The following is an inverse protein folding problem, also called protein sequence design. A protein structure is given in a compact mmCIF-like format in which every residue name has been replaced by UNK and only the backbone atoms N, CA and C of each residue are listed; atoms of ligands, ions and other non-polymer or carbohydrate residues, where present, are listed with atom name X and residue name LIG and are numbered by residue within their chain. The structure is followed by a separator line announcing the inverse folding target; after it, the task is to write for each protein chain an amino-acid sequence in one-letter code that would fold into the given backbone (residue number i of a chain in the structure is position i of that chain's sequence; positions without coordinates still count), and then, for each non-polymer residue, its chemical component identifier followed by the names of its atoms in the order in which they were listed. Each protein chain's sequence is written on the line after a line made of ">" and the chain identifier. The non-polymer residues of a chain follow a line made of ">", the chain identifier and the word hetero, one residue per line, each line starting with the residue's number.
data_IF_696089849878
#
_entry.id   IF_696089849878
#
_cell.length_a   1.000
_cell.length_b   1.000
_cell.length_c   1.000
_cell.angle_alpha   90.00
_cell.angle_beta   90.00
_cell.angle_gamma   90.00
#
_symmetry.space_group_name_H-M   'P 1'
#
loop_
_entity.id
_entity.type
_entity.pdbx_description
1 polymer ?
#
# COMPACT_ATOMS: atom_id res chain seq x y z
N UNK A 1 -24.20 15.81 -7.60
CA UNK A 1 -23.36 15.64 -6.69
C UNK A 1 -23.79 16.93 -5.78
N UNK A 2 -23.67 16.27 -4.31
CA UNK A 2 -24.52 17.59 -3.84
C UNK A 2 -22.95 18.39 -3.30
N UNK A 3 -22.65 19.43 -2.95
CA UNK A 3 -21.53 20.39 -2.80
C UNK A 3 -21.38 20.20 -1.35
N UNK A 4 -19.87 19.77 -1.28
CA UNK A 4 -19.17 20.27 -0.09
C UNK A 4 -19.16 21.00 0.61
N UNK A 5 -20.17 21.49 1.44
CA UNK A 5 -20.42 22.91 2.19
C UNK A 5 -19.45 22.60 3.70
N UNK A 6 -18.48 21.88 3.59
CA UNK A 6 -17.40 22.29 4.71
C UNK A 6 -15.94 22.66 3.92
N UNK A 7 -15.55 24.01 4.70
CA UNK A 7 -13.75 24.10 4.35
C UNK A 7 -13.09 23.30 4.88
N UNK A 8 -13.17 22.52 5.43
CA UNK A 8 -12.88 21.81 6.71
C UNK A 8 -12.93 20.28 6.34
N UNK A 9 -13.62 19.48 5.41
CA UNK A 9 -14.27 18.22 5.51
C UNK A 9 -13.08 17.55 4.78
N UNK A 10 -12.03 16.99 5.50
CA UNK A 10 -10.94 16.32 5.09
C UNK A 10 -10.98 14.99 4.80
N UNK A 11 -12.45 13.62 4.78
CA UNK A 11 -13.05 12.49 4.94
C UNK A 11 -12.35 11.54 3.56
N UNK A 12 -12.66 13.09 2.45
CA UNK A 12 -12.43 11.94 1.31
C UNK A 12 -11.00 12.50 0.97
N UNK A 13 -10.23 13.05 1.42
CA UNK A 13 -8.88 13.62 1.39
C UNK A 13 -7.99 12.96 2.20
N UNK A 14 -8.20 11.97 2.55
CA UNK A 14 -7.00 10.85 3.46
C UNK A 14 -6.10 10.63 2.47
N UNK A 15 -4.64 10.35 2.80
CA UNK A 15 -4.42 9.90 3.86
C UNK A 15 -4.11 11.96 4.65
N UNK A 16 -4.17 12.92 4.02
CA UNK A 16 -4.49 14.36 4.68
C UNK A 16 -4.87 14.84 5.50
N UNK A 17 -4.67 15.35 6.47
CA UNK A 17 -5.50 15.58 7.58
C UNK A 17 -6.28 17.04 8.18
N UNK A 18 -5.00 17.49 7.48
CA UNK A 18 -5.30 19.24 7.69
C UNK A 18 -4.26 19.48 6.72
N UNK A 19 -4.45 21.17 6.46
CA UNK A 19 -3.72 21.94 5.50
C UNK A 19 -2.24 21.62 5.54
N UNK A 20 -1.75 21.65 4.61
CA UNK A 20 -0.26 21.48 4.22
C UNK A 20 0.17 23.11 3.61
N UNK A 21 1.02 23.60 3.89
CA UNK A 21 1.82 25.11 3.77
C UNK A 21 2.98 25.20 4.26
N UNK A 22 3.65 26.69 3.49
CA UNK A 22 4.76 26.85 4.21
C UNK A 22 4.82 27.66 5.37
N UNK A 23 5.07 26.98 6.36
CA UNK A 23 5.39 27.95 7.71
C UNK A 23 6.95 27.67 8.04
N UNK A 24 6.77 28.56 9.28
CA UNK A 24 8.11 29.00 10.00
C UNK A 24 7.97 28.20 11.61
N UNK A 25 8.44 27.19 11.99
CA UNK A 25 9.26 26.42 10.90
C UNK A 25 8.44 25.65 10.31
N UNK A 26 9.12 25.01 8.76
CA UNK A 26 8.60 24.40 7.78
C UNK A 26 7.35 23.00 8.61
N UNK A 27 6.18 22.95 7.73
CA UNK A 27 5.89 21.48 8.36
C UNK A 27 6.70 20.39 7.47
N UNK A 28 6.81 19.26 8.70
CA UNK A 28 7.25 17.87 8.04
C UNK A 28 6.96 16.59 7.99
N UNK A 29 6.57 15.78 7.61
CA UNK A 29 6.28 14.34 8.09
C UNK A 29 5.19 13.31 6.54
N UNK A 30 5.07 12.61 7.24
CA UNK A 30 4.60 11.69 6.13
C UNK A 30 3.77 11.81 5.39
N UNK A 31 2.64 13.14 5.20
CA UNK A 31 1.82 13.62 4.61
C UNK A 31 2.15 14.44 3.52
N UNK A 32 3.67 14.93 3.98
CA UNK A 32 4.35 16.10 3.34
C UNK A 32 5.37 15.28 2.25
N UNK A 33 5.67 13.95 2.41
CA UNK A 33 6.58 12.91 2.01
C UNK A 33 5.58 12.39 0.81
N UNK A 34 4.19 11.93 0.82
CA UNK A 34 3.55 11.52 -0.11
C UNK A 34 3.18 12.64 -0.79
N UNK A 35 2.59 14.26 -0.83
CA UNK A 35 2.00 14.76 -1.40
C UNK A 35 3.79 14.86 -2.51
N UNK A 36 4.31 15.27 -1.95
CA UNK A 36 5.22 15.51 -2.78
C UNK A 36 6.26 14.50 -3.97
N UNK A 37 5.66 13.47 -3.30
CA UNK A 37 6.13 11.79 -4.64
C UNK A 37 4.99 11.68 -5.21
N UNK A 38 3.33 12.31 -4.95
CA UNK A 38 2.56 12.13 -5.63
C UNK A 38 2.66 13.56 -6.61
N UNK A 39 2.87 14.75 -6.27
CA UNK A 39 3.35 16.08 -7.14
C UNK A 39 4.28 15.86 -8.41
N UNK A 40 5.27 14.77 -8.10
CA UNK A 40 6.21 14.37 -9.01
C UNK A 40 5.78 13.36 -10.46
N UNK A 41 4.62 13.38 -10.15
CA UNK A 41 3.64 12.36 -11.29
C UNK A 41 3.10 13.58 -12.04
N UNK A 42 2.67 15.01 -11.99
CA UNK A 42 2.43 15.60 -12.20
C UNK A 42 3.03 16.33 -14.26
N UNK A 43 2.80 16.43 -15.08
CA UNK A 43 3.65 16.80 -16.06
C UNK A 43 4.45 18.00 -15.96
N UNK A 44 5.73 18.56 -15.85
CA UNK A 44 6.84 19.97 -16.13
C UNK A 44 6.75 19.85 -14.28
N UNK A 45 6.37 19.36 -13.84
CA UNK A 45 6.40 18.94 -12.09
C UNK A 45 7.59 18.48 -11.61
N UNK A 46 9.02 19.46 -11.60
CA UNK A 46 10.43 18.72 -10.78
C UNK A 46 10.29 19.11 -9.52
N UNK A 47 10.39 17.85 -8.68
CA UNK A 47 10.13 17.89 -7.16
C UNK A 47 11.13 16.85 -6.39
N UNK A 48 11.75 17.01 -5.45
CA UNK A 48 12.56 16.35 -4.50
C UNK A 48 11.50 15.75 -3.46
N UNK A 49 11.52 14.72 -3.03
CA UNK A 49 10.63 14.48 -2.03
C UNK A 49 11.81 14.43 -0.75
N UNK A 50 11.81 15.58 -0.06
CA UNK A 50 12.50 15.30 1.51
C UNK A 50 12.13 15.56 2.56
N UNK A 51 10.29 15.80 2.48
CA UNK A 51 9.65 15.21 3.63
C UNK A 51 9.47 16.59 4.72
N UNK A 52 9.30 17.78 3.73
CA UNK A 52 9.41 18.98 4.26
C UNK A 52 8.88 19.44 3.16
N UNK A 53 7.61 20.36 4.01
CA UNK A 53 7.07 21.40 2.90
C UNK A 53 8.05 22.95 3.11
N UNK A 54 8.45 22.73 1.92
CA UNK A 54 9.52 23.93 1.66
C UNK A 54 8.88 24.93 0.17
N UNK A 55 9.35 25.95 0.02
CA UNK A 55 8.96 26.58 -1.16
C UNK A 55 9.11 26.27 -2.43
N UNK A 56 9.73 24.92 -2.66
CA UNK A 56 9.87 23.97 -4.01
C UNK A 56 8.80 23.28 -3.66
N UNK A 57 7.78 22.73 -2.86
CA UNK A 57 6.78 22.69 -2.34
C UNK A 57 5.53 22.97 -2.72
N UNK A 58 5.64 24.28 -2.14
CA UNK A 58 4.68 25.14 -2.45
C UNK A 58 4.54 25.83 -3.97
N UNK A 59 5.66 26.05 -4.44
CA UNK A 59 5.79 26.17 -5.89
C UNK A 59 5.28 25.06 -7.15
N UNK A 60 5.20 23.66 -6.48
CA UNK A 60 5.19 22.71 -7.14
C UNK A 60 3.63 22.42 -6.73
N UNK A 61 3.32 22.62 -5.95
CA UNK A 61 1.66 22.58 -5.52
C UNK A 61 0.47 23.51 -6.32
N UNK A 62 1.25 24.64 -6.13
CA UNK A 62 0.87 26.26 -6.87
C UNK A 62 0.56 25.53 -8.62
N UNK A 63 1.87 24.68 -8.97
CA UNK A 63 1.58 24.61 -10.65
C UNK A 63 0.70 23.54 -10.87
N UNK A 64 0.69 22.83 -9.84
CA UNK A 64 -0.45 21.69 -10.29
C UNK A 64 -1.51 22.38 -10.05
N UNK A 65 -2.27 23.13 -8.86
CA UNK A 65 -3.32 23.77 -8.73
C UNK A 65 -3.49 24.44 -10.32
N UNK A 66 -2.58 25.40 -10.92
CA UNK A 66 -2.96 26.01 -12.16
C UNK A 66 -3.54 25.10 -13.35
N UNK A 67 -2.06 24.34 -13.09
CA UNK A 67 -2.46 23.17 -14.24
C UNK A 67 -3.71 22.08 -13.88
N UNK A 68 -4.67 22.17 -12.72
CA UNK A 68 -6.04 21.71 -12.77
C UNK A 68 -7.02 22.91 -13.03
N UNK A 69 -6.76 24.28 -12.58
CA UNK A 69 -7.63 24.94 -12.67
C UNK A 69 -8.56 25.31 -11.65
N UNK A 70 -8.00 25.05 -10.32
CA UNK A 70 -8.36 25.47 -9.04
C UNK A 70 -7.93 26.43 -8.25
N UNK A 71 -8.64 27.21 -7.83
CA UNK A 71 -8.81 28.60 -7.29
C UNK A 71 -9.23 28.56 -5.60
N UNK A 72 -8.10 29.30 -5.00
CA UNK A 72 -7.00 30.04 -6.01
C UNK A 72 -5.93 29.03 -6.10
N UNK A 73 -5.00 29.39 -6.97
CA UNK A 73 -3.70 28.67 -6.79
C UNK A 73 -2.75 29.47 -6.20
N UNK A 74 -2.46 28.98 -4.95
CA UNK A 74 -1.93 29.38 -3.94
C UNK A 74 -0.82 29.06 -3.49
N UNK A 75 -0.47 27.79 -3.54
CA UNK A 75 0.25 26.39 -3.21
C UNK A 75 0.31 25.75 -1.61
N UNK A 76 -1.00 25.89 -1.27
CA UNK A 76 -1.74 25.83 -0.04
C UNK A 76 -2.64 24.07 -0.19
N UNK A 77 -2.28 23.55 0.51
CA UNK A 77 -3.11 21.94 0.25
C UNK A 77 -3.96 21.76 0.96
N UNK A 78 -5.47 22.29 0.07
CA UNK A 78 -7.01 22.50 1.06
C UNK A 78 -7.46 20.94 0.74
N UNK A 79 -8.82 20.56 1.11
CA UNK A 79 -9.58 19.15 0.78
C UNK A 79 -9.65 19.36 -0.66
N UNK A 80 -10.22 20.50 -1.27
CA UNK A 80 -10.40 20.34 -2.75
C UNK A 80 -9.28 19.94 -3.56
N UNK A 81 -7.93 20.59 -3.82
CA UNK A 81 -7.07 20.29 -3.68
C UNK A 81 -6.19 18.66 -3.12
N UNK A 82 -6.39 18.31 -2.26
CA UNK A 82 -6.24 17.15 -1.63
C UNK A 82 -6.76 16.33 -2.70
N UNK A 83 -7.89 16.29 -2.52
CA UNK A 83 -8.94 15.50 -3.21
C UNK A 83 -8.47 15.13 -4.93
N UNK A 84 -8.04 16.40 -5.69
CA UNK A 84 -7.48 16.22 -6.94
C UNK A 84 -6.25 15.84 -7.04
N UNK A 85 -5.41 15.88 -6.24
CA UNK A 85 -4.08 14.95 -6.22
C UNK A 85 -4.20 13.49 -6.19
N UNK A 86 -4.98 12.86 -4.87
CA UNK A 86 -5.52 11.97 -4.96
C UNK A 86 -6.38 11.32 -6.21
N UNK A 87 -7.23 11.99 -7.21
CA UNK A 87 -8.18 11.29 -8.07
C UNK A 87 -7.02 11.13 -9.14
N UNK A 88 -6.16 11.76 -9.38
CA UNK A 88 -5.25 11.73 -10.52
C UNK A 88 -3.71 11.69 -10.45
N UNK A 89 -3.47 11.69 -9.14
CA UNK A 89 -1.81 11.24 -9.22
C UNK A 89 -1.74 10.11 -8.37
N UNK A 90 -2.91 9.54 -7.56
CA UNK A 90 -2.64 8.45 -7.26
C UNK A 90 -2.63 6.77 -7.68
N UNK A 91 -2.89 6.84 -8.92
CA UNK A 91 -2.77 5.49 -9.77
C UNK A 91 -1.03 5.86 -10.15
N UNK A 92 -0.05 4.82 -9.68
CA UNK A 92 1.33 4.88 -10.11
C UNK A 92 1.66 4.21 -11.76
N UNK A 93 0.48 4.04 -11.97
CA UNK A 93 1.29 3.34 -13.23
C UNK A 93 2.17 2.21 -13.37
N UNK A 94 2.03 1.15 -12.67
CA UNK A 94 2.87 -0.14 -12.32
C UNK A 94 2.29 -0.66 -12.83
N UNK A 95 3.49 -1.45 -13.40
CA UNK A 95 2.87 -2.79 -14.30
C UNK A 95 4.36 -3.49 -13.71
N UNK A 96 3.35 -4.94 -13.64
CA UNK A 96 4.36 -6.31 -13.54
C UNK A 96 4.95 -6.67 -14.67
N UNK A 97 6.24 -6.78 -15.37
CA UNK A 97 6.78 -6.92 -16.14
C UNK A 97 7.11 -9.14 -16.14
N UNK A 98 6.25 -9.66 -15.31
CA UNK A 98 6.71 -10.98 -15.29
C UNK A 98 7.96 -11.44 -14.25
N UNK A 99 8.96 -10.09 -14.31
CA UNK A 99 9.96 -10.84 -14.15
C UNK A 99 9.94 -11.26 -12.33
N UNK A 100 11.48 -11.98 -11.94
CA UNK A 100 11.55 -12.61 -10.84
C UNK A 100 12.87 -12.47 -10.97
N UNK A 101 13.09 -11.42 -9.43
CA UNK A 101 14.50 -11.09 -9.25
C UNK A 101 15.28 -12.82 -9.23
N UNK A 102 16.89 -12.30 -9.18
CA UNK A 102 17.42 -13.72 -8.95
C UNK A 102 17.97 -13.90 -7.95
N UNK A 103 17.68 -14.97 -7.11
CA UNK A 103 18.19 -15.25 -5.44
C UNK A 103 16.64 -15.58 -5.23
N UNK A 104 15.67 -14.87 -5.88
CA UNK A 104 14.35 -14.90 -5.12
C UNK A 104 13.59 -16.61 -5.14
N UNK A 105 13.11 -17.16 -4.29
CA UNK A 105 12.56 -18.50 -4.49
C UNK A 105 11.10 -18.63 -5.03
N UNK A 106 10.27 -17.29 -4.60
CA UNK A 106 9.15 -17.18 -5.20
C UNK A 106 8.73 -15.81 -5.57
N UNK A 107 7.49 -15.67 -6.60
CA UNK A 107 6.94 -14.40 -6.70
C UNK A 107 5.64 -14.55 -6.60
N UNK A 108 4.85 -13.39 -6.04
CA UNK A 108 3.29 -13.35 -5.81
C UNK A 108 3.15 -12.11 -6.58
N UNK A 109 1.90 -12.61 -7.48
CA UNK A 109 1.31 -11.50 -8.09
C UNK A 109 -0.14 -11.36 -7.95
N UNK A 110 -1.11 -9.97 -7.65
CA UNK A 110 -1.73 -9.83 -7.13
C UNK A 110 -2.38 -8.68 -8.19
N UNK A 111 -3.27 -8.82 -9.11
CA UNK A 111 -4.25 -7.69 -9.73
C UNK A 111 -4.88 -7.43 -9.04
N UNK A 112 -5.67 -5.97 -9.10
CA UNK A 112 -6.04 -5.26 -8.30
C UNK A 112 -7.42 -4.21 -9.13
N UNK A 113 -8.03 -4.06 -8.16
CA UNK A 113 -8.90 -2.88 -9.33
C UNK A 113 -9.21 -1.97 -7.99
N UNK A 114 -8.89 -0.39 -8.58
CA UNK A 114 -9.28 1.14 -7.91
C UNK A 114 -10.78 1.04 -6.88
N UNK A 115 -11.96 0.04 -7.30
CA UNK A 115 -12.45 -0.57 -6.58
C UNK A 115 -12.08 -1.82 -5.75
N UNK A 116 -11.38 -1.50 -4.58
CA UNK A 116 -11.32 -2.86 -3.95
C UNK A 116 -11.81 -3.91 -3.24
N UNK A 117 -13.18 -3.81 -3.26
CA UNK A 117 -14.61 -4.67 -2.91
C UNK A 117 -13.99 -5.77 -3.73
N UNK A 118 -13.64 -5.32 -4.92
CA UNK A 118 -13.83 -6.68 -5.69
C UNK A 118 -12.09 -7.63 -5.54
N UNK A 119 -12.86 -8.89 -5.45
CA UNK A 119 -11.99 -9.90 -5.02
C UNK A 119 -11.30 -10.62 -5.76
N UNK A 120 -9.92 -10.55 -6.36
CA UNK A 120 -8.62 -10.71 -7.60
C UNK A 120 -8.33 -12.60 -7.29
N UNK A 121 -8.14 -12.40 -8.46
CA UNK A 121 -7.21 -14.74 -8.34
C UNK A 121 -6.01 -13.82 -8.55
N UNK A 122 -5.18 -13.74 -7.17
CA UNK A 122 -3.76 -13.95 -6.91
C UNK A 122 -3.38 -15.12 -7.51
N UNK A 123 -1.80 -14.92 -7.92
CA UNK A 123 -0.87 -15.96 -8.76
C UNK A 123 0.61 -16.18 -8.22
N UNK A 124 0.60 -17.51 -7.19
CA UNK A 124 1.95 -17.41 -6.80
C UNK A 124 2.47 -18.50 -7.90
N UNK A 125 4.12 -17.92 -8.30
CA UNK A 125 4.95 -18.31 -8.88
C UNK A 125 6.01 -19.06 -8.00
N UNK A 126 6.81 -19.97 -9.03
CA UNK A 126 8.13 -20.76 -8.11
C UNK A 126 9.19 -19.41 -8.63
N UNK A 127 10.74 -19.77 -8.35
CA UNK A 127 12.27 -18.92 -8.55
C UNK A 127 11.91 -18.81 -10.28
N UNK A 128 11.47 -20.05 -10.68
CA UNK A 128 11.24 -20.05 -12.06
C UNK A 128 10.58 -19.40 -13.27
N UNK A 129 9.60 -19.28 -12.08
CA UNK A 129 8.03 -18.07 -13.40
C UNK A 129 7.36 -19.59 -13.45
N UNK A 130 6.98 -20.67 -13.00
CA UNK A 130 6.08 -21.67 -13.44
C UNK A 130 4.77 -21.16 -11.96
N UNK A 131 3.56 -21.31 -12.49
CA UNK A 131 2.68 -21.17 -11.70
C UNK A 131 2.54 -22.30 -10.57
N UNK A 132 2.80 -21.84 -9.50
CA UNK A 132 2.90 -22.95 -8.30
C UNK A 132 1.29 -22.73 -7.84
N UNK A 133 0.62 -21.92 -7.94
CA UNK A 133 -0.81 -21.39 -7.08
C UNK A 133 -1.63 -20.62 -7.69
N UNK A 134 -3.08 -20.43 -7.91
CA UNK A 134 -4.09 -19.74 -8.05
C UNK A 134 -4.91 -19.23 -6.88
N UNK A 135 -5.61 -17.83 -6.27
CA UNK A 135 -6.26 -17.57 -5.48
C UNK A 135 -7.18 -16.65 -5.38
N UNK A 136 -8.14 -16.35 -4.62
CA UNK A 136 -8.93 -15.54 -4.52
C UNK A 136 -7.99 -14.51 -3.20
N UNK A 137 -8.10 -13.71 -3.38
CA UNK A 137 -7.53 -12.60 -2.64
C UNK A 137 -8.35 -11.16 -2.63
N UNK A 138 -8.42 -10.67 -0.95
CA UNK A 138 -9.27 -9.46 -0.95
C UNK A 138 -8.20 -8.51 -0.34
N UNK A 139 -7.97 -6.98 -1.07
CA UNK A 139 -7.05 -6.27 -0.74
C UNK A 139 -7.86 -5.11 -0.21
N UNK A 140 -8.96 -4.98 0.42
CA UNK A 140 -9.88 -4.08 1.04
C UNK A 140 -9.00 -3.55 2.09
N UNK A 141 -8.76 -2.41 2.87
CA UNK A 141 -8.64 -2.54 3.93
C UNK A 141 -10.12 -1.64 4.65
N UNK A 142 -9.92 -1.44 5.63
CA UNK A 142 -10.90 -0.61 6.77
C UNK A 142 -12.02 0.23 6.14
N UNK A 143 -12.65 0.78 6.72
CA UNK A 143 -13.45 2.44 6.40
C UNK A 143 -13.28 3.17 7.46
N UNK A 144 -13.51 4.38 6.59
CA UNK A 144 -13.10 5.29 8.31
C UNK A 144 -14.07 5.75 8.76
N UNK A 145 -13.94 6.63 10.09
CA UNK A 145 -15.13 6.50 10.91
C UNK A 145 -16.32 6.98 10.35
N UNK A 146 -16.60 7.47 8.88
CA UNK A 146 -17.69 7.98 8.51
C UNK A 146 -18.31 7.08 7.61
N UNK A 147 -17.46 5.89 7.81
CA UNK A 147 -18.00 4.52 6.54
C UNK A 147 -17.47 5.20 4.94
N UNK A 148 -16.67 5.96 5.05
CA UNK A 148 -15.45 6.30 3.67
C UNK A 148 -14.91 5.40 3.25
N UNK A 149 -14.67 4.99 2.34
CA UNK A 149 -13.02 3.92 1.27
C UNK A 149 -12.33 4.75 1.82
N UNK A 150 -11.24 4.19 2.48
CA UNK A 150 -9.84 4.90 2.60
C UNK A 150 -9.12 4.28 2.07
N UNK A 151 -7.96 4.91 1.22
CA UNK A 151 -7.41 4.33 0.09
C UNK A 151 -5.93 4.15 0.45
N UNK A 152 -4.86 3.57 -0.07
CA UNK A 152 -4.26 3.20 -0.45
C UNK A 152 -2.94 3.81 0.56
N UNK A 153 -3.15 4.91 0.38
CA UNK A 153 -1.87 5.75 1.10
C UNK A 153 -2.13 6.41 2.09
N UNK A 154 -3.53 5.36 3.31
CA UNK A 154 -3.96 5.85 4.63
C UNK A 154 -3.41 4.29 5.57
N UNK A 155 -3.13 4.91 6.62
CA UNK A 155 -2.42 3.56 7.33
C UNK A 155 -3.30 2.36 7.62
N UNK A 156 -4.43 2.01 7.19
CA UNK A 156 -5.34 1.47 7.80
C UNK A 156 -5.89 0.95 6.02
N UNK A 157 -5.96 1.66 4.87
CA UNK A 157 -6.50 1.44 3.86
C UNK A 157 -6.20 0.48 3.03
N UNK A 158 -6.35 0.32 1.64
CA UNK A 158 -6.44 -0.42 0.85
C UNK A 158 -5.08 -0.83 0.24
N UNK A 159 -4.79 -2.67 0.27
CA UNK A 159 -3.21 -2.73 -0.41
C UNK A 159 -2.51 -1.74 -1.31
N UNK A 160 -1.39 -1.38 -0.97
CA UNK A 160 -0.66 -0.71 -1.60
C UNK A 160 -0.08 -1.42 -3.05
N UNK A 161 -0.55 -0.47 -4.03
CA UNK A 161 0.21 -0.61 -5.25
C UNK A 161 2.04 -0.88 -5.13
N UNK A 162 2.31 -1.82 -6.66
CA UNK A 162 3.41 -1.38 -6.74
C UNK A 162 4.62 -2.72 -6.57
N UNK A 163 5.67 -3.13 -6.93
CA UNK A 163 6.54 -4.17 -5.93
C UNK A 163 7.10 -3.98 -4.94
N UNK A 164 7.23 -5.13 -4.28
CA UNK A 164 7.99 -5.20 -2.71
C UNK A 164 8.58 -6.35 -2.74
N UNK A 165 9.12 -6.15 -1.87
CA UNK A 165 10.02 -7.34 -1.32
C UNK A 165 9.44 -8.44 0.02
N UNK A 166 9.06 -9.47 -0.16
CA UNK A 166 8.46 -10.69 0.71
C UNK A 166 8.98 -11.50 1.11
N UNK A 167 8.81 -11.66 2.00
CA UNK A 167 9.19 -13.00 3.26
C UNK A 167 8.62 -14.12 3.96
N UNK A 168 8.56 -15.30 4.19
CA UNK A 168 7.97 -16.04 4.77
C UNK A 168 8.13 -15.81 6.41
N UNK A 169 7.16 -15.11 7.18
CA UNK A 169 7.38 -15.73 8.80
C UNK A 169 6.66 -16.39 9.39
N UNK A 170 6.80 -16.74 11.13
CA UNK A 170 6.11 -17.59 11.74
C UNK A 170 5.01 -16.85 12.06
N UNK A 171 3.75 -17.40 12.74
CA UNK A 171 2.73 -17.03 12.54
C UNK A 171 2.85 -16.09 13.79
N UNK A 172 1.72 -15.30 13.77
CA UNK A 172 1.45 -14.29 14.50
C UNK A 172 1.21 -14.28 16.21
N UNK A 173 1.29 -13.81 16.89
CA UNK A 173 1.00 -14.21 18.45
C UNK A 173 -0.36 -15.08 18.94
N UNK A 174 -0.31 -15.89 19.83
CA UNK A 174 -1.50 -16.87 19.57
C UNK A 174 -2.20 -16.51 19.86
N UNK A 175 -2.38 -15.21 20.84
CA UNK A 175 -3.42 -14.21 21.20
C UNK A 175 -4.01 -13.20 20.18
N UNK A 176 -3.25 -13.38 19.10
CA UNK A 176 -3.81 -12.63 17.94
C UNK A 176 -4.31 -13.49 16.46
N UNK A 177 -4.40 -14.76 16.84
CA UNK A 177 -4.74 -16.15 15.96
C UNK A 177 -6.25 -15.86 15.16
N UNK A 178 -7.10 -15.27 16.02
CA UNK A 178 -8.66 -14.70 15.88
C UNK A 178 -8.61 -13.74 14.50
N UNK A 179 -6.92 -13.26 14.22
CA UNK A 179 -7.17 -11.80 13.26
C UNK A 179 -6.33 -12.78 12.08
N UNK A 180 -5.16 -13.55 12.58
CA UNK A 180 -3.77 -13.59 11.48
C UNK A 180 -3.80 -14.86 11.49
N UNK A 181 -4.87 -15.91 11.50
CA UNK A 181 -4.85 -17.05 11.59
C UNK A 181 -3.41 -18.27 12.25
N UNK A 182 -3.52 -19.32 11.86
CA UNK A 182 -2.78 -20.03 12.89
C UNK A 182 -1.37 -20.29 12.27
N UNK A 183 -1.05 -19.96 10.89
CA UNK A 183 -0.30 -20.23 10.18
C UNK A 183 0.98 -19.18 10.17
N UNK A 184 1.82 -19.47 9.51
CA UNK A 184 2.95 -18.91 9.09
C UNK A 184 2.53 -17.77 7.57
N UNK A 185 3.16 -16.28 7.74
CA UNK A 185 2.24 -15.46 7.25
C UNK A 185 3.37 -14.75 6.09
N UNK A 186 2.78 -14.31 4.90
CA UNK A 186 3.99 -13.66 4.08
C UNK A 186 3.94 -11.86 4.68
N UNK A 187 5.19 -11.88 4.52
CA UNK A 187 5.09 -9.93 5.12
C UNK A 187 5.70 -9.21 4.20
N UNK A 188 4.76 -8.42 3.43
CA UNK A 188 5.39 -7.16 3.06
C UNK A 188 6.73 -6.39 3.64
N UNK A 189 7.85 -6.49 2.72
CA UNK A 189 9.29 -6.39 3.95
C UNK A 189 9.80 -4.55 3.04
N UNK A 190 9.76 -4.18 2.30
CA UNK A 190 10.23 -3.45 1.17
C UNK A 190 9.54 -3.22 0.08
N UNK A 191 9.15 -2.08 -0.28
CA UNK A 191 8.73 -1.24 -2.04
C UNK A 191 9.87 -1.14 -2.24
N UNK A 192 10.01 -1.47 -3.56
CA UNK A 192 10.99 -1.59 -4.79
C UNK A 192 10.67 -0.31 -5.97
N UNK A 193 9.21 -0.33 -6.34
CA UNK A 193 9.10 0.62 -7.55
C UNK A 193 6.97 0.85 -6.96
N UNK A 194 6.46 1.60 -7.61
CA UNK A 194 4.73 2.14 -7.34
C UNK A 194 4.49 2.54 -6.23
N UNK A 195 3.28 3.04 -5.88
CA UNK A 195 3.37 3.56 -4.80
C UNK A 195 3.95 2.87 -2.95
N UNK A 196 4.20 1.39 -3.02
CA UNK A 196 4.84 1.25 -2.10
C UNK A 196 6.49 1.50 -2.09
N UNK A 197 6.74 1.92 -3.11
CA UNK A 197 8.29 2.45 -3.12
C UNK A 197 8.37 4.20 -2.56
N UNK A 198 7.03 5.05 -2.16
CA UNK A 198 7.26 6.01 -2.01
C UNK A 198 8.28 6.59 -0.64
N UNK A 199 9.17 7.22 -1.33
CA UNK A 199 9.82 7.76 0.07
C UNK A 199 10.28 9.33 0.11
N UNK A 200 11.30 9.53 1.41
CA UNK A 200 12.60 10.51 0.54
C UNK A 200 13.13 10.19 -0.11
N UNK A 201 13.52 10.87 -1.02
CA UNK A 201 14.45 10.76 -2.24
C UNK A 201 16.29 10.56 -1.46
N UNK A 202 16.96 9.80 -2.25
CA UNK A 202 18.28 9.56 -1.82
C UNK A 202 18.17 8.99 -0.27
N UNK A 203 17.15 8.20 0.25
CA UNK A 203 16.80 7.59 1.60
C UNK A 203 16.72 6.22 1.27
N UNK A 204 16.85 5.29 2.16
CA UNK A 204 16.38 3.86 1.93
C UNK A 204 14.74 3.38 2.32
N UNK A 205 14.81 3.95 3.09
CA UNK A 205 13.11 4.14 3.57
C UNK A 205 11.94 4.04 2.46
N UNK A 206 10.80 3.55 2.28
CA UNK A 206 9.90 3.67 1.87
C UNK A 206 8.02 3.53 2.22
N UNK A 207 7.70 3.80 1.43
CA UNK A 207 6.60 3.87 2.21
C UNK A 207 5.59 2.74 3.02
N UNK A 208 6.16 1.20 2.78
CA UNK A 208 5.60 -0.07 3.07
C UNK A 208 6.93 -0.09 4.32
N UNK A 209 7.92 0.67 4.13
CA UNK A 209 9.33 0.34 5.26
C UNK A 209 8.74 0.74 6.61
N UNK A 210 8.51 1.99 6.47
CA UNK A 210 8.76 3.29 7.16
C UNK A 210 7.06 3.71 7.75
N UNK A 211 6.24 3.85 6.76
CA UNK A 211 4.90 4.59 7.19
C UNK A 211 4.05 3.48 7.20
N UNK A 212 3.69 2.67 6.34
CA UNK A 212 3.08 1.33 6.30
C UNK A 212 3.22 -0.03 6.23
N UNK A 213 4.32 -0.65 7.55
CA UNK A 213 4.89 -1.57 7.94
C UNK A 213 3.80 -2.72 8.64
N UNK A 214 3.81 -3.68 8.52
CA UNK A 214 2.91 -4.75 8.82
C UNK A 214 1.34 -5.41 7.90
N UNK A 215 2.12 -5.03 6.86
CA UNK A 215 1.14 -5.69 5.69
C UNK A 215 1.50 -6.97 5.24
N UNK A 216 0.49 -7.43 5.67
CA UNK A 216 0.53 -9.31 5.56
C UNK A 216 -0.24 -9.99 4.47
N UNK A 217 0.08 -11.35 3.87
CA UNK A 217 -0.89 -11.99 3.63
C UNK A 217 -1.42 -13.61 4.56
N UNK A 218 -2.25 -13.06 4.62
CA UNK A 218 -2.64 -13.90 5.93
C UNK A 218 -4.45 -14.45 5.68
N UNK A 219 -4.81 -15.34 6.99
CA UNK A 219 -6.36 -15.94 6.81
C UNK A 219 -7.01 -15.48 8.43
N UNK A 220 -8.19 -15.23 8.71
CA UNK A 220 -8.49 -14.93 9.73
C UNK A 220 -9.46 -16.44 10.26
N UNK A 221 -9.93 -15.79 11.58
CA UNK A 221 -10.91 -16.86 12.09
C UNK A 221 -11.91 -15.85 11.94
N UNK A 222 -12.59 -15.64 11.21
CA UNK A 222 -13.93 -15.05 10.94
C UNK A 222 -15.03 -15.67 11.62
N UNK A 223 -15.90 -15.08 12.47
CA UNK A 223 -17.22 -15.53 12.72
C UNK A 223 -18.01 -15.19 11.81
N UNK A 224 -19.10 -16.09 11.36
CA UNK A 224 -20.60 -16.21 10.28
C UNK A 224 -19.55 -16.38 9.05
N UNK A 225 -18.46 -16.50 8.80
CA UNK A 225 -18.16 -16.32 7.15
C UNK A 225 -18.00 -17.95 6.81
N UNK A 226 -18.84 -17.41 5.52
CA UNK A 226 -18.27 -19.33 5.11
C UNK A 226 -17.44 -18.78 2.95
N UNK A 227 -16.89 -19.60 2.81
CA UNK A 227 -16.08 -19.75 1.08
C UNK A 227 -17.37 -18.98 0.13
N UNK A 228 -18.49 -18.74 0.54
CA UNK A 228 -19.20 -18.57 -0.52
C UNK A 228 -19.44 -16.83 -0.42
N UNK A 229 -19.10 -16.11 0.83
CA UNK A 229 -19.11 -14.87 1.08
C UNK A 229 -18.05 -13.77 0.96
N UNK A 230 -18.02 -12.74 0.19
CA UNK A 230 -16.96 -12.20 0.30
C UNK A 230 -15.87 -12.32 1.83
N UNK A 231 -14.51 -12.32 1.88
CA UNK A 231 -14.12 -12.10 2.66
C UNK A 231 -13.98 -10.96 3.46
N UNK A 232 -13.95 -10.64 4.83
CA UNK A 232 -13.61 -9.76 5.73
C UNK A 232 -12.64 -8.49 5.02
N UNK A 233 -13.28 -7.54 5.70
CA UNK A 233 -12.01 -6.52 4.99
C UNK A 233 -11.08 -6.66 5.93
N UNK A 234 -9.48 -6.15 5.64
CA UNK A 234 -8.50 -6.43 6.67
C UNK A 234 -7.99 -4.57 6.97
N UNK A 235 -6.95 -4.22 7.49
CA UNK A 235 -6.63 -2.87 7.69
C UNK A 235 -5.33 -3.28 6.68
N UNK A 236 -5.63 -3.15 5.43
CA UNK A 236 -4.14 -3.39 4.42
C UNK A 236 -4.08 -4.63 3.98
N UNK A 237 -3.76 -5.76 4.71
CA UNK A 237 -3.73 -6.90 4.63
C UNK A 237 -4.17 -7.34 3.49
N UNK A 238 -3.30 -8.39 3.00
CA UNK A 238 -4.47 -9.16 1.73
C UNK A 238 -4.66 -10.66 2.48
N UNK A 239 -5.94 -10.79 2.18
CA UNK A 239 -7.04 -11.78 3.14
C UNK A 239 -6.81 -12.82 1.97
N UNK A 240 -6.97 -13.81 2.43
CA UNK A 240 -7.29 -15.25 1.69
C UNK A 240 -7.41 -16.29 2.70
N UNK A 241 -8.56 -17.29 2.02
CA UNK A 241 -9.26 -18.04 2.73
C UNK A 241 -8.11 -19.00 3.60
N UNK A 242 -8.50 -19.70 4.59
CA UNK A 242 -8.05 -20.12 5.57
C UNK A 242 -7.06 -21.34 4.78
N UNK A 243 -8.06 -22.38 4.06
CA UNK A 243 -7.37 -23.31 3.46
C UNK A 243 -6.29 -23.10 2.03
N UNK A 244 -6.48 -21.87 1.98
CA UNK A 244 -5.65 -21.35 0.61
C UNK A 244 -4.02 -20.99 1.36
N UNK A 245 -4.39 -20.06 2.79
CA UNK A 245 -3.23 -19.76 3.10
C UNK A 245 -2.53 -21.34 3.75
N UNK A 246 -3.05 -22.05 4.32
CA UNK A 246 -2.28 -23.53 4.67
C UNK A 246 -1.13 -24.19 3.16
N UNK A 247 -2.46 -24.48 1.99
CA UNK A 247 -1.43 -24.18 1.06
C UNK A 247 -0.63 -23.68 0.50
N UNK A 248 -0.51 -22.80 0.42
CA UNK A 248 0.30 -22.03 0.20
C UNK A 248 1.93 -21.98 1.05
N UNK A 249 2.14 -22.01 2.09
CA UNK A 249 2.51 -22.58 3.46
C UNK A 249 3.40 -23.58 2.70
N UNK A 250 2.43 -24.41 2.81
CA UNK A 250 3.10 -25.71 2.68
C UNK A 250 3.34 -25.59 1.16
N UNK A 251 3.31 -25.03 0.07
CA UNK A 251 3.87 -24.91 -1.21
C UNK A 251 5.08 -24.41 -1.04
N UNK A 252 5.11 -23.17 -0.39
CA UNK A 252 6.67 -22.57 -0.15
C UNK A 252 7.81 -23.30 0.36
N UNK A 253 7.45 -24.11 1.73
CA UNK A 253 8.59 -24.89 2.11
C UNK A 253 9.00 -25.95 1.17
N UNK A 254 7.96 -26.41 0.18
CA UNK A 254 8.54 -27.22 -0.93
C UNK A 254 9.24 -26.55 -1.75
N UNK A 255 9.03 -25.82 -2.12
CA UNK A 255 10.37 -24.42 -2.76
C UNK A 255 11.57 -24.21 -2.15
N UNK A 256 11.10 -24.91 -0.75
CA UNK A 256 12.82 -24.31 0.00
C UNK A 256 13.37 -23.43 1.33
N UNK A 257 12.00 -22.52 0.53
CA UNK A 257 11.31 -21.12 1.67
C UNK A 257 11.45 -21.31 3.02
N UNK A 258 12.36 -20.50 3.88
CA UNK A 258 12.23 -21.12 5.78
C UNK A 258 10.84 -20.04 5.94
N UNK A 259 10.51 -20.40 6.98
CA UNK A 259 9.64 -19.67 7.67
C UNK A 259 10.57 -18.57 8.81
N UNK A 260 10.73 -17.81 8.70
CA UNK A 260 11.89 -16.55 9.69
C UNK A 260 11.03 -16.06 10.88
N UNK A 261 11.98 -16.43 12.21
CA UNK A 261 11.32 -15.53 13.36
C UNK A 261 10.25 -14.75 13.03
N UNK A 262 9.46 -14.02 13.40
CA UNK A 262 8.45 -12.99 12.84
C UNK A 262 8.90 -11.58 13.55
N UNK A 263 9.42 -11.08 12.95
CA UNK A 263 9.67 -9.82 13.52
C UNK A 263 9.16 -8.24 14.35
N UNK A 264 7.92 -8.62 14.03
CA UNK A 264 6.56 -7.99 14.50
C UNK A 264 6.94 -7.07 14.03
N UNK A 265 7.24 -6.34 12.85
CA UNK A 265 7.55 -4.81 12.49
C UNK A 265 9.00 -4.38 12.10
N UNK A 266 10.61 -4.91 13.50
CA UNK A 266 11.62 -4.64 13.06
C UNK A 266 11.97 -3.83 12.03
N UNK A 267 12.59 -2.72 12.18
CA UNK A 267 13.34 -2.49 11.05
C UNK A 267 14.50 -2.13 11.71
N UNK A 268 15.64 -2.34 10.62
CA UNK A 268 15.53 -2.82 9.86
C UNK A 268 15.25 -4.21 9.36
N UNK A 269 14.62 -4.59 8.32
CA UNK A 269 14.28 -6.13 8.41
C UNK A 269 15.28 -7.23 8.55
N UNK A 270 15.53 -8.29 9.31
CA UNK A 270 16.49 -8.92 10.04
C UNK A 270 17.01 -9.86 9.30
N UNK A 271 16.25 -10.56 8.46
CA UNK A 271 16.61 -11.85 7.32
C UNK A 271 16.49 -10.92 6.32
N UNK A 272 17.06 -12.39 5.28
CA UNK A 272 17.64 -12.37 3.50
C UNK A 272 16.13 -12.86 3.15
N UNK A 273 15.76 -11.61 2.48
CA UNK A 273 14.53 -12.01 1.53
C UNK A 273 14.43 -13.19 0.85
N UNK A 274 13.48 -13.55 0.52
CA UNK A 274 13.20 -14.94 -0.42
C UNK A 274 12.23 -14.67 -1.49
N UNK A 275 11.41 -14.01 -1.52
CA UNK A 275 10.66 -13.68 -2.40
C UNK A 275 9.84 -12.15 -2.72
N UNK A 276 9.14 -11.86 -3.88
CA UNK A 276 8.66 -10.40 -3.90
C UNK A 276 6.95 -10.62 -4.39
N UNK A 277 6.19 -9.46 -3.96
CA UNK A 277 5.16 -9.34 -4.56
C UNK A 277 4.88 -8.23 -5.24
N UNK A 278 3.91 -8.35 -6.29
CA UNK A 278 3.47 -7.85 -7.01
C UNK A 278 2.34 -7.51 -7.37
N UNK A 279 1.63 -5.70 -6.70
CA UNK A 279 0.49 -5.56 -6.35
C UNK A 279 0.38 -4.76 -7.45
N UNK A 280 -0.27 -4.85 -8.65
CA UNK A 280 -1.11 -4.02 -9.98
C UNK A 280 -1.87 -3.47 -9.93
N UNK A 281 -2.50 -2.33 -10.01
CA UNK A 281 -4.09 -1.71 -10.64
C UNK A 281 -3.85 -2.07 -12.03
N UNK A 282 -5.33 -2.56 -12.35
CA UNK A 282 -5.60 -2.70 -13.47
C UNK A 282 -6.43 -2.37 -14.35
N UNK A 283 -7.27 -1.45 -14.24
CA UNK A 283 -8.15 0.08 -14.81
C UNK A 283 -7.79 1.28 -13.66
#
# INVERSE_FOLDING_TARGET
>A
MKPITGEDDWSLAMPFKESLKLTDPPMQGREVMILQNLLKRAPGIELVATGVFDENTEKALYMYQEQKGIQPANGILNPETAISVLEHLMSDGYKDDGSIQEGMKFKLYIPVYRNRSIETQATLFDGQGNVISKFLARTRGSTGDKGQIVNQLTTNGNTPTGLVTMDLNTPEPKSLVKSFGPYPVLRFVKGLKGNAAMGIDNQTETFLSNYRSGILVHTGIWDDWTPELPMPNSNGCVHVHPSVQREIVDRLFMLGVIANENPFGKLPYPYRIQGIVSVEQID
#
